data_IF_057871451074
#
_entry.id   IF_057871451074
#
_cell.length_a   1.000
_cell.length_b   1.000
_cell.length_c   1.000
_cell.angle_alpha   90.00
_cell.angle_beta   90.00
_cell.angle_gamma   90.00
#
_symmetry.space_group_name_H-M   'P 1'
#
loop_
_entity.id
_entity.type
_entity.pdbx_description
1 polymer ?
#
# COMPACT_ATOMS: atom_id res chain seq x y z
N UNK A 1 -7.15 -5.69 -7.91
CA UNK A 1 -6.56 -4.15 -6.83
C UNK A 1 -5.88 -3.33 -7.85
N UNK A 2 -4.62 -3.79 -8.06
CA UNK A 2 -3.03 -3.45 -8.41
C UNK A 2 -3.75 -2.43 -9.48
N UNK A 3 -4.24 -2.37 -10.62
CA UNK A 3 -4.79 -1.57 -11.76
C UNK A 3 -5.48 -0.14 -11.67
N UNK A 4 -5.99 -0.07 -10.33
CA UNK A 4 -6.23 1.10 -9.75
C UNK A 4 -5.65 1.95 -9.02
N UNK A 5 -4.31 1.70 -9.00
CA UNK A 5 -3.48 2.20 -7.84
C UNK A 5 -3.29 3.52 -9.00
N UNK A 6 -2.91 3.00 -10.40
CA UNK A 6 -1.95 4.34 -11.38
C UNK A 6 -3.42 5.80 -11.23
N UNK A 7 -4.87 5.05 -11.26
CA UNK A 7 -5.59 5.94 -11.65
C UNK A 7 -5.39 6.65 -10.66
N UNK A 8 -5.61 6.33 -8.93
CA UNK A 8 -5.11 6.93 -7.57
C UNK A 8 -4.46 7.94 -7.91
N UNK A 9 -3.23 7.26 -8.18
CA UNK A 9 -1.64 8.24 -8.48
C UNK A 9 -1.98 9.42 -9.28
N UNK A 10 -2.86 8.91 -10.29
CA UNK A 10 -2.40 10.34 -11.34
C UNK A 10 -3.61 11.40 -10.89
N UNK A 11 -4.51 11.17 -9.83
CA UNK A 11 -5.45 12.13 -9.82
C UNK A 11 -5.17 12.81 -7.88
N UNK A 12 -4.10 12.50 -7.41
CA UNK A 12 -3.82 13.04 -5.92
C UNK A 12 -2.96 14.06 -6.18
N UNK A 13 -3.62 15.19 -5.57
CA UNK A 13 -3.30 16.81 -5.72
C UNK A 13 -2.08 16.82 -4.30
N UNK A 14 -2.60 15.99 -3.46
CA UNK A 14 -1.69 16.50 -2.41
C UNK A 14 -1.23 14.72 -1.62
N UNK A 15 -0.17 13.99 -2.62
CA UNK A 15 0.74 12.67 -2.39
C UNK A 15 0.92 12.64 -0.85
N UNK A 16 1.36 14.15 -0.31
CA UNK A 16 1.64 13.37 1.26
C UNK A 16 0.64 13.46 2.70
N UNK A 17 -0.67 13.70 1.90
CA UNK A 17 -1.50 13.66 2.89
C UNK A 17 -2.18 12.21 2.67
N UNK A 18 -2.08 11.82 1.20
CA UNK A 18 -2.70 10.49 1.16
C UNK A 18 -1.70 9.51 1.69
N UNK A 19 0.12 9.04 1.61
CA UNK A 19 0.43 7.55 1.54
C UNK A 19 0.34 7.51 3.06
N UNK A 20 -0.04 8.90 4.29
CA UNK A 20 -0.03 8.31 5.60
C UNK A 20 -1.08 7.30 5.95
N UNK A 21 -2.23 8.00 5.06
CA UNK A 21 -3.61 6.96 5.31
C UNK A 21 -3.59 6.04 5.39
N UNK A 22 -3.32 5.96 3.49
CA UNK A 22 -2.86 4.30 2.61
C UNK A 22 -2.07 3.84 3.69
N UNK A 23 -1.32 3.85 4.77
CA UNK A 23 -0.08 3.35 4.99
C UNK A 23 -0.86 2.86 6.45
N UNK A 24 -1.77 3.90 7.03
CA UNK A 24 -2.77 3.61 7.99
C UNK A 24 -3.61 2.53 7.86
N UNK A 25 -4.62 2.54 6.82
CA UNK A 25 -5.29 1.31 6.37
C UNK A 25 -4.88 -0.25 5.99
N UNK A 26 -3.29 0.05 5.59
CA UNK A 26 -3.02 -1.16 5.23
C UNK A 26 -2.18 -1.76 6.60
N UNK A 27 -2.05 -1.09 7.74
CA UNK A 27 -1.42 -1.45 8.83
C UNK A 27 -2.69 -1.93 9.70
N UNK A 28 -4.04 -1.28 9.27
CA UNK A 28 -5.36 -2.04 9.39
C UNK A 28 -5.51 -3.55 8.93
N UNK A 29 -5.64 -3.63 7.88
CA UNK A 29 -5.54 -4.59 6.66
C UNK A 29 -4.47 -5.83 7.45
N UNK A 30 -3.39 -5.16 7.60
CA UNK A 30 -2.21 -6.49 8.10
C UNK A 30 -2.41 -6.18 9.59
N UNK A 31 -2.98 -5.88 10.22
CA UNK A 31 -3.39 -6.63 11.78
C UNK A 31 -4.59 -7.33 12.11
N UNK A 32 -5.42 -6.93 10.96
CA UNK A 32 -6.68 -7.73 10.69
C UNK A 32 -6.39 -9.09 10.46
N UNK A 33 -5.21 -9.53 9.56
CA UNK A 33 -4.96 -10.49 8.80
C UNK A 33 -4.42 -11.33 9.66
N UNK A 34 -4.44 -12.85 9.39
CA UNK A 34 -3.59 -14.05 10.02
C UNK A 34 -2.36 -13.98 10.22
N UNK A 35 -1.10 -14.25 11.26
CA UNK A 35 0.07 -14.00 11.28
C UNK A 35 0.57 -14.72 9.90
N UNK A 36 0.20 -15.96 9.97
CA UNK A 36 0.35 -16.51 8.54
C UNK A 36 0.42 -15.74 6.93
N UNK A 37 -0.99 -15.08 6.84
CA UNK A 37 -0.97 -14.43 5.49
C UNK A 37 0.03 -13.14 5.77
N UNK A 38 -0.31 -12.27 6.99
CA UNK A 38 0.68 -10.96 6.85
C UNK A 38 1.51 -11.35 6.24
N UNK A 39 2.26 -11.81 6.40
CA UNK A 39 3.53 -11.75 5.31
C UNK A 39 3.62 -11.65 3.98
N UNK A 40 2.69 -12.54 3.59
CA UNK A 40 2.68 -12.70 2.12
C UNK A 40 1.49 -11.58 1.85
N UNK A 41 0.55 -11.00 2.20
CA UNK A 41 -0.54 -9.61 2.26
C UNK A 41 0.82 -8.56 1.70
N UNK A 42 1.28 -8.45 3.15
CA UNK A 42 2.71 -7.39 2.86
C UNK A 42 3.65 -7.10 1.31
N UNK A 43 3.96 -8.86 1.36
CA UNK A 43 4.56 -9.15 0.10
C UNK A 43 3.77 -8.65 -1.32
N UNK A 44 2.70 -9.01 -1.37
CA UNK A 44 1.70 -8.92 -2.12
C UNK A 44 1.39 -6.98 -2.16
N UNK A 45 1.38 -6.40 -1.33
CA UNK A 45 1.22 -5.04 -1.37
C UNK A 45 2.84 -4.18 -2.04
N UNK A 46 4.22 -5.02 -1.20
CA UNK A 46 5.17 -4.40 -1.92
C UNK A 46 5.50 -4.90 -3.20
N UNK A 47 5.09 -5.49 -4.19
CA UNK A 47 4.80 -6.20 -5.26
C UNK A 47 4.03 -5.11 -6.19
N UNK A 48 3.23 -4.74 -5.56
CA UNK A 48 1.89 -4.27 -6.37
C UNK A 48 2.92 -2.50 -6.63
N UNK A 49 3.20 -2.18 -5.25
CA UNK A 49 3.74 -0.74 -5.43
C UNK A 49 4.66 -0.81 -5.67
N UNK A 50 6.05 -2.11 -6.14
CA UNK A 50 7.38 -1.54 -7.48
C UNK A 50 6.69 -1.82 -8.96
N UNK A 51 5.71 -2.70 -9.00
CA UNK A 51 5.16 -2.85 -10.28
C UNK A 51 4.68 -1.20 -10.59
N UNK A 52 3.63 -0.39 -9.65
CA UNK A 52 3.75 1.46 -10.13
C UNK A 52 5.03 2.18 -9.95
N UNK A 53 6.34 1.94 -9.24
CA UNK A 53 7.47 2.35 -9.31
C UNK A 53 7.58 3.44 -8.02
N UNK A 54 6.70 3.26 -7.65
CA UNK A 54 5.85 3.57 -6.14
C UNK A 54 6.82 3.52 -4.56
N UNK A 55 7.42 4.00 -4.30
CA UNK A 55 8.29 3.77 -2.89
C UNK A 55 7.64 2.98 -1.90
N UNK A 56 8.42 1.50 -1.70
CA UNK A 56 8.08 0.21 -0.84
C UNK A 56 8.35 0.77 0.46
N UNK A 57 8.87 2.07 1.21
CA UNK A 57 9.18 2.25 2.53
C UNK A 57 7.97 3.54 2.45
N UNK A 58 6.97 3.13 1.99
CA UNK A 58 5.39 4.19 2.43
C UNK A 58 4.61 2.98 2.83
N UNK A 59 5.30 1.21 2.83
CA UNK A 59 4.61 0.60 3.75
C UNK A 59 4.91 0.75 5.16
N UNK A 60 4.16 0.28 6.35
CA UNK A 60 3.97 0.45 7.62
C UNK A 60 4.90 -0.57 7.77
N UNK A 61 5.92 -0.67 8.80
CA UNK A 61 6.74 -1.18 9.44
C UNK A 61 6.42 -2.83 9.72
#
# INVERSE_FOLDING_TARGET
>A
MAAMLPEWTAHLRHPDEFWPQFSALAQELLDAADPDDRVQARQALAAMLAEHAIDTRLLPH
#
